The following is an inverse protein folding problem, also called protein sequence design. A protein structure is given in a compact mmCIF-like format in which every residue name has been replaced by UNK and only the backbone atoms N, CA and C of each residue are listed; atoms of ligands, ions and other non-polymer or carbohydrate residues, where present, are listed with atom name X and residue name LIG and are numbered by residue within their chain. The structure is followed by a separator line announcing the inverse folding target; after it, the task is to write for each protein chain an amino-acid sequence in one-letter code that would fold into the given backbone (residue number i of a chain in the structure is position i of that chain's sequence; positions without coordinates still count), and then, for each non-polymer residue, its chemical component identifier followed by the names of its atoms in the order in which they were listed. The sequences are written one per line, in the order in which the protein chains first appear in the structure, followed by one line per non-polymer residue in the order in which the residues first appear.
data_IF_547710078261
#
_entry.id   IF_547710078261
#
_cell.length_a   1.000
_cell.length_b   1.000
_cell.length_c   1.000
_cell.angle_alpha   90.00
_cell.angle_beta   90.00
_cell.angle_gamma   90.00
#
_symmetry.space_group_name_H-M   'P 1'
#
loop_
_entity.id
_entity.type
_entity.pdbx_description
1 polymer ?
#
# COMPACT_ATOMS: atom_id res chain seq x y z
N UNK A 1 -7.39 -3.54 19.38
CA UNK A 1 -6.97 -3.84 20.22
C UNK A 1 -5.44 -3.68 19.77
N UNK A 2 -4.64 -2.92 20.63
CA UNK A 2 -2.64 -2.79 20.44
C UNK A 2 -2.30 -4.61 19.66
N UNK A 3 -1.20 -4.37 19.24
CA UNK A 3 -0.30 -5.30 18.73
C UNK A 3 1.09 -5.39 19.64
N UNK A 4 1.95 -6.19 19.54
CA UNK A 4 3.25 -6.22 20.72
C UNK A 4 3.72 -4.82 20.12
N UNK A 5 3.83 -3.99 18.79
CA UNK A 5 4.33 -2.93 18.30
C UNK A 5 3.70 -1.58 18.77
N UNK A 6 2.81 -1.93 19.39
CA UNK A 6 2.29 -0.89 19.97
C UNK A 6 0.47 -0.24 18.75
N UNK A 7 0.81 -0.66 17.58
CA UNK A 7 0.36 -0.41 16.78
C UNK A 7 -0.96 -1.31 16.81
N UNK A 8 -1.98 -1.09 15.36
CA UNK A 8 -3.19 -2.30 15.42
C UNK A 8 -3.15 -2.34 14.01
N UNK A 9 -3.29 -3.97 14.04
CA UNK A 9 -3.29 -4.57 12.64
C UNK A 9 -3.95 -4.43 12.34
N UNK A 10 -4.05 -4.58 10.69
CA UNK A 10 -5.40 -3.73 9.51
C UNK A 10 -4.84 -4.68 8.41
N UNK A 11 -6.24 -5.09 7.98
CA UNK A 11 -6.12 -5.48 6.37
C UNK A 11 -6.56 -4.90 5.68
N UNK A 12 -6.18 -4.54 4.15
CA UNK A 12 -6.56 -3.63 2.96
C UNK A 12 -7.19 -4.61 1.29
N UNK A 13 -7.83 -4.36 1.01
CA UNK A 13 -8.71 -4.70 -0.30
C UNK A 13 -8.52 -3.61 -0.99
N UNK A 14 -7.79 -3.76 -2.15
CA UNK A 14 -7.46 -2.76 -3.51
C UNK A 14 -7.80 -3.28 -4.86
N UNK A 15 -8.82 -2.60 -5.09
CA UNK A 15 -9.05 -3.10 -6.74
C UNK A 15 -8.75 -2.07 -7.79
N UNK A 16 -7.82 -2.50 -8.51
CA UNK A 16 -7.51 -1.53 -9.53
C UNK A 16 -8.44 -1.81 -10.58
N UNK A 17 -8.95 -0.69 -11.44
CA UNK A 17 -9.50 -0.66 -12.99
C UNK A 17 -8.73 -1.54 -14.34
N UNK A 18 -7.52 -1.99 -13.87
CA UNK A 18 -6.63 -2.32 -15.07
C UNK A 18 -7.08 -4.06 -14.61
N UNK A 19 -7.96 -4.50 -13.75
CA UNK A 19 -8.02 -6.05 -13.91
C UNK A 19 -7.33 -6.66 -12.71
N UNK A 20 -7.02 -6.17 -11.57
CA UNK A 20 -5.72 -6.82 -10.53
C UNK A 20 -6.94 -5.88 -9.15
N UNK A 21 -6.63 -6.80 -8.33
CA UNK A 21 -7.25 -7.03 -6.91
C UNK A 21 -5.95 -7.40 -5.79
N UNK A 22 -5.69 -6.44 -4.98
CA UNK A 22 -4.56 -6.62 -3.90
C UNK A 22 -4.79 -6.83 -2.71
N UNK A 23 -4.83 -7.79 -1.75
CA UNK A 23 -4.97 -7.50 -0.17
C UNK A 23 -3.66 -8.13 0.56
N UNK A 24 -3.43 -6.57 0.97
CA UNK A 24 -2.59 -5.78 2.13
C UNK A 24 -2.45 -6.49 3.76
N UNK A 25 -1.63 -6.85 3.92
CA UNK A 25 -1.86 -6.45 5.38
C UNK A 25 -0.80 -5.47 5.95
N UNK A 26 -1.16 -5.10 6.67
CA UNK A 26 -0.32 -3.71 7.72
C UNK A 26 -0.72 -3.26 8.76
N UNK A 27 -0.14 -2.57 9.21
CA UNK A 27 -0.53 -1.57 10.71
C UNK A 27 -1.04 -0.07 10.53
N UNK A 28 -1.23 0.29 11.72
CA UNK A 28 -1.47 1.74 11.84
C UNK A 28 -0.58 2.34 13.46
N UNK A 29 0.33 3.17 13.11
CA UNK A 29 1.46 3.48 14.40
C UNK A 29 1.80 4.98 14.23
N UNK A 30 0.44 5.55 15.17
CA UNK A 30 0.35 6.95 15.38
C UNK A 30 0.15 7.37 14.04
N UNK A 31 0.68 8.53 13.45
CA UNK A 31 0.47 9.05 12.11
C UNK A 31 0.70 8.31 10.81
N UNK A 32 1.15 6.92 10.80
CA UNK A 32 1.55 6.10 9.87
C UNK A 32 0.77 4.48 9.52
N UNK A 33 1.20 4.61 8.25
CA UNK A 33 0.19 3.09 8.09
C UNK A 33 1.29 2.33 6.99
N UNK A 34 1.84 1.74 7.16
CA UNK A 34 2.54 0.23 6.50
C UNK A 34 1.89 -0.83 6.04
N UNK A 35 2.17 -0.85 4.95
CA UNK A 35 1.10 -1.71 3.96
C UNK A 35 1.73 -2.97 3.28
N UNK A 36 1.96 -4.21 3.01
CA UNK A 36 3.03 -5.34 2.09
C UNK A 36 1.31 -6.14 1.94
N UNK A 37 1.77 -6.28 0.27
CA UNK A 37 0.72 -7.32 0.06
C UNK A 37 0.93 -8.37 0.12
N UNK A 38 -0.14 -9.42 0.55
CA UNK A 38 -0.33 -10.61 0.91
C UNK A 38 -0.47 -11.04 0.34
N UNK A 39 -2.02 -11.22 -0.71
CA UNK A 39 -2.00 -11.86 -2.06
C UNK A 39 -2.41 -11.06 -2.65
N UNK A 40 -2.44 -11.28 -4.29
CA UNK A 40 -3.24 -11.01 -5.28
C UNK A 40 -3.71 -11.59 -6.42
N UNK A 41 -4.58 -10.89 -7.03
CA UNK A 41 -5.47 -12.41 -8.11
C UNK A 41 -5.56 -11.21 -9.09
N UNK A 42 -5.34 -11.49 -10.77
CA UNK A 42 -5.31 -10.25 -11.50
C UNK A 42 -6.48 -11.61 -13.14
N UNK A 43 -6.75 -10.56 -13.82
CA UNK A 43 -7.52 -10.89 -15.43
C UNK A 43 -6.19 -11.39 -15.89
N UNK A 44 -6.70 -12.17 -16.62
CA UNK A 44 -5.50 -12.73 -17.68
C UNK A 44 -4.58 -11.27 -18.65
N UNK A 45 -5.63 -10.44 -18.64
CA UNK A 45 -5.42 -9.51 -19.70
C UNK A 45 -4.50 -8.20 -18.85
N UNK A 46 -4.39 -8.17 -17.77
CA UNK A 46 -4.12 -7.12 -16.89
C UNK A 46 -2.49 -7.09 -16.44
N UNK A 47 -1.81 -6.13 -16.35
CA UNK A 47 -0.65 -6.24 -16.35
C UNK A 47 -0.38 -6.06 -14.76
N UNK A 48 0.50 -6.94 -14.38
CA UNK A 48 0.85 -7.35 -13.54
C UNK A 48 2.50 -7.65 -12.14
N UNK A 49 2.49 -7.63 -10.89
CA UNK A 49 3.67 -7.35 -10.49
C UNK A 49 3.83 -8.18 -9.32
N UNK A 50 5.00 -8.87 -8.77
CA UNK A 50 5.10 -9.72 -7.51
C UNK A 50 4.81 -10.10 -6.62
N UNK A 51 4.91 -8.54 -6.43
CA UNK A 51 4.41 -7.79 -4.20
C UNK A 51 4.59 -7.04 -4.59
N UNK A 52 3.93 -5.68 -3.68
CA UNK A 52 3.73 -4.59 -3.15
C UNK A 52 3.73 -3.92 -1.99
N UNK A 53 4.69 -2.66 -1.57
CA UNK A 53 4.17 -2.02 -0.03
C UNK A 53 3.74 -0.59 -0.47
N UNK A 54 3.02 -0.14 0.32
CA UNK A 54 2.29 0.86 0.55
C UNK A 54 3.06 1.71 1.81
N UNK A 55 3.15 2.61 2.16
CA UNK A 55 3.27 3.92 2.77
C UNK A 55 2.59 4.99 2.85
N UNK A 56 1.83 5.08 3.87
CA UNK A 56 1.27 6.61 3.94
C UNK A 56 1.50 7.17 5.50
N UNK A 57 1.59 8.49 5.48
CA UNK A 57 2.23 9.46 6.70
C UNK A 57 1.26 10.90 6.64
N UNK A 58 1.07 11.15 7.92
CA UNK A 58 0.94 12.47 8.11
C UNK A 58 1.66 13.10 8.45
N UNK A 59 2.04 14.32 7.53
CA UNK A 59 3.19 14.94 7.45
C UNK A 59 2.90 16.35 7.01
N UNK A 60 3.19 17.54 8.63
CA UNK A 60 2.59 19.09 7.99
C UNK A 60 1.42 19.35 7.47
N UNK A 61 -0.12 18.43 7.86
CA UNK A 61 -0.81 18.14 7.77
C UNK A 61 -1.98 17.47 6.40
N UNK A 62 -0.47 17.58 5.59
CA UNK A 62 -0.53 16.97 4.18
C UNK A 62 -0.69 15.20 4.40
N UNK A 63 -1.47 14.56 3.79
CA UNK A 63 -1.31 12.85 3.19
C UNK A 63 -0.23 12.77 2.53
N UNK A 64 1.00 12.64 2.99
CA UNK A 64 2.08 11.91 1.93
C UNK A 64 1.75 10.24 1.63
N UNK A 65 2.06 9.79 0.11
CA UNK A 65 1.61 8.55 0.29
C UNK A 65 2.79 8.04 -0.76
N UNK A 66 3.51 6.31 -0.70
CA UNK A 66 4.28 5.90 -1.65
C UNK A 66 3.75 4.56 -1.47
N UNK A 67 3.69 4.14 -3.46
CA UNK A 67 3.24 2.89 -3.24
C UNK A 67 4.84 2.08 -4.40
N UNK A 68 5.13 1.13 -3.93
CA UNK A 68 6.70 0.36 -4.55
C UNK A 68 5.79 -0.93 -4.77
N UNK A 69 6.55 -0.95 -6.18
CA UNK A 69 5.85 -2.47 -6.41
C UNK A 69 7.48 -3.53 -7.37
N UNK A 70 7.27 -4.72 -7.20
CA UNK A 70 8.47 -5.44 -7.55
C UNK A 70 7.90 -6.12 -9.04
N UNK A 71 8.50 -5.45 -9.96
CA UNK A 71 8.46 -5.90 -11.42
C UNK A 71 8.97 -7.31 -11.93
N UNK A 72 8.31 -8.05 -12.76
CA UNK A 72 9.06 -9.50 -12.61
C UNK A 72 10.63 -9.28 -13.12
N UNK A 73 11.21 -9.89 -12.08
CA UNK A 73 12.89 -10.31 -12.61
C UNK A 73 13.24 -9.16 -11.61
N UNK A 74 12.85 -7.94 -11.01
CA UNK A 74 13.39 -7.51 -10.24
C UNK A 74 13.18 -6.84 -8.61
N UNK A 75 13.46 -6.33 -7.92
CA UNK A 75 13.53 -5.66 -6.77
C UNK A 75 12.42 -4.84 -6.54
N UNK A 76 11.67 -4.14 -5.08
CA UNK A 76 10.98 -3.34 -4.74
C UNK A 76 11.58 -2.05 -5.07
N UNK A 77 10.44 -1.31 -6.28
CA UNK A 77 10.73 -0.03 -6.19
C UNK A 77 9.96 0.91 -6.54
N UNK A 78 9.90 2.43 -6.03
CA UNK A 78 9.35 3.26 -6.15
C UNK A 78 8.46 3.47 -7.23
N UNK A 79 7.02 2.96 -7.53
CA UNK A 79 6.55 3.26 -8.54
C UNK A 79 5.66 4.60 -8.93
N UNK A 80 4.66 4.96 -7.96
CA UNK A 80 3.69 6.23 -7.46
C UNK A 80 4.06 6.83 -6.12
N UNK A 81 4.39 7.78 -5.94
CA UNK A 81 3.96 9.01 -4.60
C UNK A 81 3.51 10.65 -5.29
N UNK A 82 2.59 10.52 -3.99
CA UNK A 82 2.36 11.86 -3.81
C UNK A 82 2.18 12.86 -2.48
N UNK A 83 2.32 14.05 -2.54
CA UNK A 83 1.79 14.85 -1.24
C UNK A 83 -0.25 15.08 -1.39
N UNK A 84 -0.64 14.87 -0.62
CA UNK A 84 -2.33 15.26 -0.36
C UNK A 84 -2.62 16.28 0.04
N UNK A 85 -3.12 17.52 0.20
CA UNK A 85 -3.41 18.78 0.56
C UNK A 85 -5.05 18.45 1.12
N UNK A 86 -5.40 18.22 2.41
CA UNK A 86 -6.58 18.22 2.79
C UNK A 86 -7.82 19.29 1.89
N UNK A 87 -8.43 18.87 1.29
CA UNK A 87 -9.93 19.70 0.95
C UNK A 87 -10.61 20.42 2.08
N UNK A 88 -11.82 20.66 2.05
CA UNK A 88 -13.00 20.95 2.69
C UNK A 88 -13.51 19.98 2.36
#
# INVERSE_FOLDING_TARGET
MRNKEGGFDIQVSVLHPGGMAELYNGKIKGARVDLASAYGTAFETAKTYRHSTRLFGLVENALLWVWEIALPGGDLKPHASARLEKVE
#
